data_IF_579982620875
#
_entry.id   IF_579982620875
#
_cell.length_a   1.000
_cell.length_b   1.000
_cell.length_c   1.000
_cell.angle_alpha   90.00
_cell.angle_beta   90.00
_cell.angle_gamma   90.00
#
_symmetry.space_group_name_H-M   'P 1'
#
loop_
_entity.id
_entity.type
_entity.pdbx_description
1 polymer ?
#
# COMPACT_ATOMS: atom_id res chain seq x y z
N UNK A 1 4.82 -6.57 -65.72
CA UNK A 1 5.21 -6.95 -64.20
C UNK A 1 5.98 -6.27 -63.44
N UNK A 2 6.69 -5.24 -63.33
CA UNK A 2 6.92 -4.39 -62.30
C UNK A 2 5.85 -3.62 -61.60
N UNK A 3 5.02 -2.90 -62.61
CA UNK A 3 3.57 -2.26 -62.05
C UNK A 3 3.15 -2.92 -60.75
N UNK A 4 2.91 -4.32 -61.15
CA UNK A 4 2.29 -5.18 -60.31
C UNK A 4 3.05 -5.66 -58.94
N UNK A 5 4.61 -5.85 -59.40
CA UNK A 5 5.55 -5.80 -57.71
C UNK A 5 5.15 -4.15 -57.18
N UNK A 6 5.09 -3.76 -57.99
CA UNK A 6 4.99 -1.92 -57.12
C UNK A 6 3.59 -1.77 -56.08
N UNK A 7 2.60 -2.30 -56.57
CA UNK A 7 1.38 -2.33 -56.21
C UNK A 7 1.17 -3.67 -55.25
N UNK A 8 1.66 -4.30 -55.39
CA UNK A 8 1.53 -5.95 -54.02
C UNK A 8 2.52 -4.77 -53.01
N UNK A 9 3.93 -4.31 -53.26
CA UNK A 9 4.67 -3.70 -52.21
C UNK A 9 3.64 -3.06 -51.86
N UNK A 10 2.79 -1.77 -52.41
CA UNK A 10 2.42 -0.58 -51.79
C UNK A 10 0.83 -1.17 -50.68
N UNK A 11 0.30 -2.15 -51.26
CA UNK A 11 -0.65 -2.28 -50.36
C UNK A 11 -0.21 -3.45 -49.09
N UNK A 12 1.09 -3.79 -49.30
CA UNK A 12 1.75 -4.55 -48.30
C UNK A 12 2.41 -3.52 -46.96
N UNK A 13 2.74 -2.07 -47.77
CA UNK A 13 3.10 -1.20 -46.81
C UNK A 13 1.48 -0.84 -46.07
N UNK A 14 0.70 -0.16 -46.75
CA UNK A 14 -0.87 -0.20 -45.99
C UNK A 14 -1.41 -0.92 -45.33
N UNK A 15 -1.58 -2.32 -45.30
CA UNK A 15 -2.01 -3.04 -44.43
C UNK A 15 -1.26 -3.14 -43.17
N UNK A 16 -0.05 -3.73 -43.12
CA UNK A 16 1.22 -3.49 -42.52
C UNK A 16 1.18 -2.27 -41.42
N UNK A 17 0.82 -1.04 -42.19
CA UNK A 17 0.63 0.26 -41.40
C UNK A 17 -1.02 -0.08 -40.68
N UNK A 18 -1.74 -0.15 -41.37
CA UNK A 18 -3.30 -0.12 -40.67
C UNK A 18 -3.31 -1.18 -39.58
N UNK A 19 -2.76 -2.60 -39.81
CA UNK A 19 -2.94 -3.73 -38.91
C UNK A 19 -1.90 -2.90 -37.53
N UNK A 20 -0.78 -2.60 -37.62
CA UNK A 20 0.53 -2.62 -36.79
C UNK A 20 0.54 -1.10 -36.00
N UNK A 21 -0.44 -0.06 -36.53
CA UNK A 21 -0.46 1.05 -36.29
C UNK A 21 -2.27 1.86 -35.80
N UNK A 22 -2.92 1.02 -36.39
CA UNK A 22 -4.49 0.88 -35.60
C UNK A 22 -5.17 0.12 -35.57
N UNK A 23 -5.07 -0.66 -35.78
CA UNK A 23 -5.90 -2.05 -35.67
C UNK A 23 -5.23 -2.83 -34.25
N UNK A 24 -4.24 -3.10 -34.27
CA UNK A 24 -3.26 -3.79 -32.97
C UNK A 24 -3.68 -2.99 -31.75
N UNK A 25 -3.21 -1.88 -31.60
CA UNK A 25 -3.17 -1.26 -30.47
C UNK A 25 -4.83 -0.91 -30.08
N UNK A 26 -5.36 -0.60 -31.25
CA UNK A 26 -6.85 -0.65 -30.75
C UNK A 26 -7.73 -2.12 -29.65
N UNK A 27 -7.29 -3.32 -30.57
CA UNK A 27 -8.03 -4.55 -30.32
C UNK A 27 -6.84 -5.12 -28.83
N UNK A 28 -5.34 -4.77 -28.79
CA UNK A 28 -4.65 -4.96 -27.56
C UNK A 28 -4.75 -4.15 -26.81
N UNK A 29 -5.28 -3.19 -26.23
CA UNK A 29 -6.11 -2.14 -25.24
C UNK A 29 -7.33 -3.04 -25.06
N UNK A 30 -8.17 -3.08 -25.72
CA UNK A 30 -9.22 -3.62 -25.64
C UNK A 30 -9.22 -5.32 -25.06
N UNK A 31 -8.41 -5.82 -25.24
CA UNK A 31 -7.81 -7.53 -24.87
C UNK A 31 -7.51 -7.16 -23.01
N UNK A 32 -6.62 -6.34 -23.16
CA UNK A 32 -6.04 -6.05 -21.74
C UNK A 32 -7.12 -5.69 -20.63
N UNK A 33 -7.51 -4.68 -21.28
CA UNK A 33 -8.97 -3.97 -20.17
C UNK A 33 -9.82 -5.09 -19.92
N UNK A 34 -10.01 -6.40 -20.74
CA UNK A 34 -10.91 -7.13 -20.37
C UNK A 34 -10.20 -8.27 -19.47
N UNK A 35 -8.99 -8.19 -19.44
CA UNK A 35 -8.04 -9.41 -18.58
C UNK A 35 -8.30 -9.30 -17.63
N UNK A 36 -8.03 -8.10 -16.61
CA UNK A 36 -8.42 -7.74 -15.83
C UNK A 36 -10.04 -7.26 -15.36
N UNK A 37 -9.99 -8.16 -14.83
CA UNK A 37 -12.26 -8.36 -14.14
C UNK A 37 -12.24 -9.46 -13.16
N UNK A 38 -13.46 -8.89 -11.88
CA UNK A 38 -13.56 -9.96 -11.20
C UNK A 38 -14.71 -10.33 -10.63
N UNK A 39 -14.98 -11.26 -12.47
CA UNK A 39 -16.17 -11.92 -12.90
C UNK A 39 -16.31 -13.18 -12.30
N UNK A 40 -17.18 -14.03 -11.70
CA UNK A 40 -16.81 -15.11 -11.36
C UNK A 40 -16.42 -16.33 -12.47
N UNK A 41 -15.43 -16.88 -11.97
CA UNK A 41 -14.40 -17.72 -12.86
C UNK A 41 -13.15 -17.62 -13.62
N UNK A 42 -13.23 -16.27 -13.58
CA UNK A 42 -11.81 -15.78 -14.41
C UNK A 42 -10.44 -16.07 -13.82
N UNK A 43 -9.97 -16.26 -14.26
CA UNK A 43 -8.14 -16.11 -13.30
C UNK A 43 -7.49 -15.10 -12.80
N UNK A 44 -8.11 -13.99 -12.58
CA UNK A 44 -7.50 -12.66 -12.15
C UNK A 44 -8.77 -12.48 -10.60
N UNK A 45 -10.17 -13.45 -10.97
CA UNK A 45 -10.82 -13.23 -9.90
C UNK A 45 -10.34 -14.63 -8.62
N UNK A 46 -9.97 -15.43 -9.23
CA UNK A 46 -9.23 -16.80 -8.28
C UNK A 46 -8.20 -16.31 -7.84
N UNK A 47 -7.02 -15.57 -8.09
CA UNK A 47 -5.82 -14.89 -7.60
C UNK A 47 -6.43 -13.75 -6.59
N UNK A 48 -7.07 -13.35 -6.74
CA UNK A 48 -7.84 -11.66 -5.76
C UNK A 48 -8.24 -12.40 -4.84
N UNK A 49 -9.00 -13.73 -4.90
CA UNK A 49 -9.24 -14.28 -3.97
C UNK A 49 -9.14 -15.13 -2.82
N UNK A 50 -8.16 -15.61 -3.61
CA UNK A 50 -6.77 -16.49 -2.35
C UNK A 50 -5.60 -16.06 -3.44
N UNK A 51 -4.87 -15.23 -2.43
CA UNK A 51 -3.23 -15.01 -3.13
C UNK A 51 -2.59 -16.52 -3.15
N UNK A 52 -1.52 -16.59 -4.07
CA UNK A 52 -1.25 -18.50 -3.85
C UNK A 52 0.07 -18.55 -3.60
N UNK A 53 0.72 -17.33 -2.81
CA UNK A 53 1.79 -17.48 -1.90
C UNK A 53 1.48 -16.45 -1.07
N UNK A 54 2.70 -16.57 0.11
CA UNK A 54 2.38 -15.57 1.27
C UNK A 54 3.13 -14.57 1.10
N UNK A 55 2.87 -13.19 1.55
CA UNK A 55 3.52 -12.08 1.46
C UNK A 55 4.46 -12.19 2.46
N UNK A 56 5.75 -11.62 3.05
CA UNK A 56 6.80 -11.86 4.09
C UNK A 56 6.36 -10.48 4.77
N UNK A 57 6.04 -10.70 5.80
CA UNK A 57 5.36 -9.63 6.83
C UNK A 57 6.62 -9.91 8.39
N UNK A 58 7.57 -8.64 8.42
CA UNK A 58 8.22 -8.37 9.70
C UNK A 58 8.13 -7.29 10.87
N UNK A 59 8.09 -7.87 11.83
CA UNK A 59 8.17 -6.83 13.09
C UNK A 59 8.96 -6.01 13.56
N UNK A 60 9.95 -5.05 13.97
CA UNK A 60 10.45 -4.83 14.32
C UNK A 60 10.42 -4.22 15.28
N UNK A 61 10.77 -3.83 16.68
CA UNK A 61 10.72 -3.28 18.31
C UNK A 61 11.48 -2.37 18.60
N UNK A 62 11.00 -1.05 19.06
CA UNK A 62 11.85 0.10 19.42
C UNK A 62 12.53 -0.51 20.98
N UNK A 63 12.91 -1.56 21.60
CA UNK A 63 14.11 -1.51 22.98
C UNK A 63 13.93 -0.36 23.66
N UNK A 64 13.21 -0.16 25.12
CA UNK A 64 13.82 0.91 25.86
C UNK A 64 15.03 0.32 26.40
N UNK A 65 15.81 1.30 26.41
CA UNK A 65 17.12 0.93 27.73
C UNK A 65 17.61 1.86 28.76
N UNK A 66 16.94 3.05 28.25
CA UNK A 66 16.73 3.94 29.99
C UNK A 66 15.50 4.34 30.60
N UNK A 67 14.17 2.92 30.91
CA UNK A 67 12.70 3.22 31.43
C UNK A 67 13.17 4.42 32.72
N UNK A 68 13.72 3.84 33.33
CA UNK A 68 14.20 4.80 34.69
C UNK A 68 14.34 6.16 34.68
N UNK A 69 14.98 6.45 33.55
CA UNK A 69 15.21 7.91 33.68
C UNK A 69 14.07 8.95 32.97
N UNK A 70 13.71 7.92 31.64
CA UNK A 70 12.61 8.32 30.95
C UNK A 70 11.18 8.79 31.69
N UNK A 71 10.59 8.09 33.13
CA UNK A 71 10.44 8.16 33.60
C UNK A 71 10.31 9.80 34.72
N UNK A 72 11.54 9.63 34.65
CA UNK A 72 11.89 11.52 35.19
C UNK A 72 12.33 12.41 34.51
N UNK A 73 11.52 12.15 33.46
CA UNK A 73 11.59 13.30 32.33
C UNK A 73 12.60 13.43 31.26
N UNK A 74 13.27 12.53 31.27
CA UNK A 74 14.71 11.94 30.57
C UNK A 74 14.13 11.94 28.83
N UNK A 75 15.69 11.89 28.35
CA UNK A 75 15.42 11.52 26.90
C UNK A 75 14.96 10.30 26.34
N UNK A 76 14.18 9.55 25.91
CA UNK A 76 14.71 7.83 25.55
C UNK A 76 15.53 7.26 24.88
N UNK A 77 16.05 6.54 25.17
CA UNK A 77 17.48 5.77 24.19
C UNK A 77 16.63 4.44 23.82
N UNK A 78 17.05 4.25 22.57
CA UNK A 78 16.29 3.22 21.57
C UNK A 78 17.16 2.05 21.08
N UNK A 79 16.83 0.58 21.07
CA UNK A 79 17.79 0.04 20.77
C UNK A 79 16.60 -0.94 19.38
N UNK A 80 16.67 -1.21 18.47
CA UNK A 80 15.98 -1.79 17.34
C UNK A 80 15.81 -3.19 17.75
N UNK A 81 15.11 -4.00 17.89
CA UNK A 81 15.29 -5.57 18.04
C UNK A 81 14.15 -6.39 16.83
N UNK A 82 14.72 -6.71 15.65
CA UNK A 82 14.03 -7.92 14.88
C UNK A 82 15.19 -8.30 13.80
N UNK A 83 14.40 -8.58 12.99
CA UNK A 83 13.24 -9.18 12.44
C UNK A 83 12.55 -10.40 13.30
N UNK A 84 11.30 -10.28 13.88
CA UNK A 84 10.30 -11.14 14.02
C UNK A 84 9.68 -11.71 12.65
N UNK A 85 9.63 -12.43 11.81
CA UNK A 85 9.23 -12.97 10.68
C UNK A 85 7.60 -13.57 10.56
N UNK A 86 6.99 -13.93 9.59
CA UNK A 86 6.08 -13.89 9.73
C UNK A 86 5.90 -13.96 7.86
N UNK A 87 4.95 -15.33 7.53
CA UNK A 87 3.77 -15.46 6.36
C UNK A 87 2.76 -15.13 6.68
N UNK A 88 2.01 -13.95 5.84
CA UNK A 88 1.17 -13.43 5.88
C UNK A 88 -0.07 -13.92 4.67
N UNK A 89 -0.61 -14.73 4.91
CA UNK A 89 -1.73 -14.85 4.06
C UNK A 89 -2.95 -14.10 3.72
N UNK A 90 -3.63 -13.84 2.71
CA UNK A 90 -4.36 -12.58 2.43
C UNK A 90 -5.61 -13.53 1.85
N UNK A 91 -6.84 -13.75 1.95
CA UNK A 91 -7.75 -14.00 1.75
C UNK A 91 -9.10 -13.42 1.65
N UNK A 92 -10.69 -13.69 0.77
CA UNK A 92 -11.77 -12.91 0.79
C UNK A 92 -12.47 -14.67 1.06
N UNK A 93 -13.13 -14.05 1.95
CA UNK A 93 -14.55 -14.59 2.70
C UNK A 93 -15.81 -13.92 1.98
N UNK A 94 -17.32 -14.70 2.77
CA UNK A 94 -18.52 -14.11 2.46
C UNK A 94 -18.65 -13.28 1.37
N UNK A 95 -18.47 -13.79 0.14
CA UNK A 95 -17.88 -13.08 -1.46
C UNK A 95 -19.34 -13.13 -1.84
N UNK A 96 -20.23 -12.25 -2.52
CA UNK A 96 -21.37 -12.05 -2.53
C UNK A 96 -21.24 -10.87 -3.62
N UNK A 97 -21.39 -11.39 -5.31
CA UNK A 97 -21.43 -10.46 -6.30
C UNK A 97 -23.39 -9.71 -6.48
N UNK A 98 -22.72 -8.62 -6.96
CA UNK A 98 -23.99 -7.52 -6.82
C UNK A 98 -24.54 -6.54 -8.55
N UNK A 99 -24.88 -7.89 -9.25
CA UNK A 99 -24.84 -8.08 -10.24
C UNK A 99 -25.30 -5.99 -11.02
N UNK A 100 -26.56 -5.51 -10.06
CA UNK A 100 -26.98 -4.70 -10.32
C UNK A 100 -26.10 -2.87 -9.91
N UNK A 101 -25.06 -3.34 -9.70
CA UNK A 101 -23.91 -2.24 -9.23
C UNK A 101 -22.91 -2.95 -9.61
N UNK A 102 -22.67 -3.88 -10.67
CA UNK A 102 -21.69 -4.01 -11.23
C UNK A 102 -20.59 -4.73 -9.71
N UNK A 103 -20.56 -4.52 -8.98
CA UNK A 103 -20.01 -4.66 -7.56
C UNK A 103 -19.94 -6.10 -7.04
N UNK A 104 -19.01 -6.50 -5.93
CA UNK A 104 -18.64 -7.50 -4.64
C UNK A 104 -18.28 -6.83 -3.67
N UNK A 105 -18.88 -7.94 -2.92
CA UNK A 105 -18.73 -7.53 -1.06
C UNK A 105 -18.22 -8.69 -0.58
N UNK A 106 -17.03 -8.64 -0.14
CA UNK A 106 -16.43 -9.90 0.51
C UNK A 106 -15.62 -9.14 2.11
N UNK A 107 -15.27 -9.77 3.06
CA UNK A 107 -14.82 -9.65 4.07
C UNK A 107 -13.01 -9.81 4.26
N UNK A 108 -12.50 -9.27 4.25
CA UNK A 108 -10.47 -9.75 4.11
C UNK A 108 -10.21 -10.22 5.29
N UNK A 109 -9.56 -11.60 5.10
CA UNK A 109 -9.08 -12.18 6.41
C UNK A 109 -7.34 -12.43 6.47
N UNK A 110 -6.79 -11.97 7.37
CA UNK A 110 -5.09 -12.27 7.03
C UNK A 110 -4.57 -13.18 8.41
N UNK A 111 -4.44 -13.94 7.89
CA UNK A 111 -3.38 -15.52 8.38
C UNK A 111 -1.74 -15.28 8.28
N UNK A 112 -1.56 -15.21 10.33
CA UNK A 112 -0.08 -15.15 9.88
C UNK A 112 0.57 -16.54 10.64
N UNK A 113 1.75 -17.14 9.76
CA UNK A 113 2.46 -18.15 10.50
C UNK A 113 4.09 -17.84 10.68
N UNK A 114 4.13 -18.42 11.84
CA UNK A 114 5.39 -17.41 12.80
C UNK A 114 6.51 -18.31 11.56
N UNK A 115 7.62 -17.78 11.34
CA UNK A 115 8.94 -18.06 10.53
C UNK A 115 10.42 -18.03 11.37
N UNK A 116 10.57 -18.88 12.72
CA UNK A 116 11.68 -18.24 13.21
C UNK A 116 13.06 -18.86 12.86
N UNK A 117 12.69 -19.56 11.80
CA UNK A 117 13.71 -19.96 10.86
C UNK A 117 13.76 -19.08 9.60
N UNK A 118 13.86 -17.60 9.70
CA UNK A 118 14.28 -16.52 9.27
C UNK A 118 14.27 -15.35 9.94
N UNK A 119 13.84 -14.98 11.33
CA UNK A 119 14.51 -14.04 12.04
C UNK A 119 14.51 -14.88 13.59
N UNK A 120 13.86 -13.91 14.46
CA UNK A 120 14.33 -13.66 16.32
C UNK A 120 13.22 -14.58 16.26
N UNK A 121 13.55 -15.46 17.72
CA UNK A 121 12.56 -16.53 18.05
C UNK A 121 11.57 -15.98 18.79
N UNK A 122 11.33 -14.65 18.91
CA UNK A 122 10.45 -14.06 19.96
C UNK A 122 10.02 -14.40 21.35
N UNK A 123 11.53 -15.08 21.94
CA UNK A 123 11.39 -15.33 23.55
C UNK A 123 12.43 -13.74 23.86
N UNK A 124 12.73 -13.11 22.90
CA UNK A 124 13.68 -12.14 23.19
C UNK A 124 12.70 -11.15 23.98
N UNK A 125 13.36 -10.58 25.42
CA UNK A 125 13.04 -9.22 26.05
C UNK A 125 13.13 -8.54 25.64
N UNK A 126 11.69 -7.60 25.86
CA UNK A 126 11.43 -6.58 25.22
C UNK A 126 11.61 -5.66 26.68
N UNK A 127 12.06 -4.85 26.25
CA UNK A 127 10.98 -3.12 27.35
C UNK A 127 10.42 -1.85 26.41
N UNK A 128 9.14 -1.96 26.45
CA UNK A 128 8.71 -0.75 25.87
C UNK A 128 7.55 -0.22 27.01
N UNK A 129 6.68 1.14 26.28
CA UNK A 129 6.03 1.50 27.22
C UNK A 129 4.59 0.79 27.05
N UNK A 130 4.10 0.82 28.89
CA UNK A 130 3.39 -0.56 28.48
C UNK A 130 1.88 -0.07 28.60
N UNK A 131 1.66 -1.09 27.26
CA UNK A 131 0.79 -0.81 26.30
C UNK A 131 -1.09 -0.76 26.96
N UNK A 132 -1.50 -1.18 28.01
CA UNK A 132 -2.78 -1.15 28.75
C UNK A 132 -2.73 -0.13 29.67
N UNK A 133 -1.50 0.43 30.39
CA UNK A 133 -1.14 1.55 31.46
C UNK A 133 -1.26 2.79 30.34
N UNK A 134 -0.58 3.05 29.26
CA UNK A 134 -0.15 3.96 28.85
C UNK A 134 -1.34 4.42 27.96
N UNK A 135 -1.34 3.57 27.25
CA UNK A 135 -2.82 3.81 26.53
C UNK A 135 -3.94 3.91 26.88
N UNK A 136 -4.53 3.54 27.55
CA UNK A 136 -6.11 3.93 28.47
C UNK A 136 -5.75 4.86 29.39
N UNK A 137 -4.45 5.10 30.03
CA UNK A 137 -4.13 6.68 30.66
C UNK A 137 -4.12 7.68 29.54
N UNK A 138 -3.55 7.70 28.46
CA UNK A 138 -3.11 9.04 27.48
C UNK A 138 -4.73 8.99 26.71
N UNK A 139 -5.49 7.69 26.07
CA UNK A 139 -6.55 7.93 25.36
C UNK A 139 -7.61 8.78 26.34
N UNK A 140 -7.54 8.59 27.62
CA UNK A 140 -8.77 9.57 28.71
C UNK A 140 -8.16 10.84 28.91
N UNK A 141 -7.20 11.57 28.67
CA UNK A 141 -6.41 12.82 29.06
C UNK A 141 -7.62 13.51 28.46
N UNK A 142 -8.30 13.70 27.53
CA UNK A 142 -9.44 14.94 26.78
C UNK A 142 -11.13 14.70 27.78
N UNK A 143 -10.82 13.84 28.65
CA UNK A 143 -12.32 13.40 29.50
C UNK A 143 -11.82 13.87 30.52
N UNK A 144 -13.31 14.68 31.19
CA UNK A 144 -13.40 15.43 32.62
C UNK A 144 -12.54 14.49 33.51
N UNK A 145 -12.03 15.56 34.27
CA UNK A 145 -11.05 14.85 35.72
C UNK A 145 -11.58 13.95 36.67
N UNK A 146 -12.92 13.51 36.54
CA UNK A 146 -13.30 12.32 37.59
C UNK A 146 -12.99 11.45 36.93
N UNK A 147 -13.48 11.47 35.25
CA UNK A 147 -12.94 9.89 34.26
C UNK A 147 -11.78 9.70 34.42
N UNK A 148 -10.58 10.96 34.55
CA UNK A 148 -9.68 10.40 34.32
C UNK A 148 -9.04 9.88 35.89
N UNK A 149 -9.11 10.43 36.54
CA UNK A 149 -8.80 9.94 38.42
C UNK A 149 -9.94 8.29 38.54
N UNK A 150 -11.08 8.51 37.84
CA UNK A 150 -11.70 6.88 37.72
C UNK A 150 -10.65 5.82 37.48
N UNK A 151 -9.81 6.53 35.80
CA UNK A 151 -9.20 5.60 35.12
C UNK A 151 -7.89 5.12 35.93
N UNK A 152 -6.94 6.10 35.98
CA UNK A 152 -5.83 5.80 37.17
C UNK A 152 -6.16 5.28 37.66
N UNK A 153 -7.30 5.12 39.09
CA UNK A 153 -7.24 4.19 39.94
C UNK A 153 -7.77 3.02 39.78
N UNK A 154 -8.73 2.73 38.62
CA UNK A 154 -8.52 0.91 38.17
C UNK A 154 -7.95 0.41 37.97
N UNK A 155 -6.66 1.10 36.91
CA UNK A 155 -5.30 0.77 36.43
C UNK A 155 -3.98 0.49 37.95
N UNK A 156 -4.22 1.41 38.67
CA UNK A 156 -3.91 1.30 40.02
C UNK A 156 -4.18 -0.63 40.59
N UNK A 157 -5.56 -0.04 40.49
CA UNK A 157 -6.08 -1.40 41.31
C UNK A 157 -5.88 -2.83 40.98
N UNK A 158 -5.84 -2.83 39.28
CA UNK A 158 -5.72 -3.60 38.22
C UNK A 158 -3.97 -4.41 37.90
N UNK A 159 -2.97 -3.24 37.94
CA UNK A 159 -2.14 -3.71 37.69
C UNK A 159 -1.10 -3.54 38.62
N UNK A 160 -0.99 -2.83 39.51
CA UNK A 160 -0.17 -1.99 40.70
C UNK A 160 0.91 -1.74 40.09
N UNK A 161 1.05 -0.69 39.16
CA UNK A 161 2.40 -0.35 38.55
C UNK A 161 3.46 0.00 39.00
N UNK A 162 4.61 -0.27 39.28
CA UNK A 162 5.54 -0.39 39.39
C UNK A 162 6.70 0.93 38.57
N UNK A 163 6.31 1.09 37.13
CA UNK A 163 6.90 1.49 36.34
C UNK A 163 5.91 1.47 35.24
N UNK A 164 6.04 2.30 34.35
CA UNK A 164 5.17 3.36 32.91
C UNK A 164 5.57 2.44 31.82
N UNK A 165 6.67 1.04 32.17
CA UNK A 165 7.19 0.15 31.07
C UNK A 165 6.72 -0.92 31.61
N UNK A 166 6.97 -1.77 30.69
CA UNK A 166 6.96 -3.28 30.53
C UNK A 166 7.75 -4.12 30.43
N UNK A 167 8.60 -5.04 30.88
CA UNK A 167 9.85 -5.89 30.27
C UNK A 167 9.05 -7.59 30.10
N UNK A 168 8.73 -7.81 28.92
CA UNK A 168 8.17 -9.35 28.22
C UNK A 168 8.74 -10.31 27.79
N UNK A 169 8.45 -11.05 27.38
CA UNK A 169 8.68 -11.82 25.26
C UNK A 169 7.99 -10.61 24.72
N UNK A 170 8.75 -10.80 23.39
CA UNK A 170 7.68 -10.16 22.19
C UNK A 170 6.57 -11.35 22.03
N UNK A 171 6.55 -12.28 22.09
CA UNK A 171 5.54 -13.22 21.84
C UNK A 171 4.00 -12.59 22.89
N UNK A 172 4.67 -12.56 23.99
CA UNK A 172 3.88 -11.89 25.04
C UNK A 172 3.09 -10.86 24.62
N UNK A 173 3.79 -9.59 24.02
CA UNK A 173 3.53 -8.23 23.98
C UNK A 173 2.89 -8.43 22.88
N UNK A 174 2.98 -9.33 21.56
CA UNK A 174 2.26 -9.11 19.96
C UNK A 174 1.41 -10.34 20.07
N UNK A 175 1.19 -10.99 20.03
CA UNK A 175 0.59 -12.54 19.80
C UNK A 175 -0.11 -12.92 21.33
N UNK A 176 0.62 -13.64 22.48
CA UNK A 176 -0.27 -14.46 23.50
C UNK A 176 -0.96 -13.75 24.36
N UNK A 177 -0.63 -11.87 24.41
CA UNK A 177 -1.12 -10.81 24.99
C UNK A 177 -0.61 -10.71 27.02
N UNK A 178 -1.24 -9.76 27.35
CA UNK A 178 -0.87 -9.15 28.64
C UNK A 178 -2.05 -10.26 29.77
N UNK A 179 -1.65 -10.95 30.47
CA UNK A 179 -2.72 -10.94 31.46
C UNK A 179 -2.88 -10.21 32.32
N UNK A 180 -4.28 -9.66 32.40
CA UNK A 180 -5.18 -8.92 33.76
C UNK A 180 -6.18 -9.05 34.72
N UNK A 181 -5.49 -8.95 36.16
CA UNK A 181 -6.48 -9.08 36.93
C UNK A 181 -7.75 -8.61 37.54
N UNK A 182 -8.52 -9.22 37.02
CA UNK A 182 -10.09 -8.44 37.04
C UNK A 182 -10.35 -8.93 38.50
N UNK A 183 -9.67 -9.30 39.56
CA UNK A 183 -10.33 -9.81 40.80
C UNK A 183 -10.96 -8.41 41.56
N UNK A 184 -10.87 -7.32 41.14
CA UNK A 184 -11.58 -6.10 41.72
C UNK A 184 -12.74 -6.04 42.03
N UNK A 185 -13.34 -5.35 42.82
CA UNK A 185 -14.61 -5.84 43.21
C UNK A 185 -15.23 -4.11 43.13
N UNK A 186 -14.00 -3.12 42.57
CA UNK A 186 -14.23 -1.25 42.74
C UNK A 186 -15.20 -1.53 41.38
N UNK A 187 -15.81 -0.52 41.28
CA UNK A 187 -16.55 -0.14 40.17
C UNK A 187 -15.32 0.66 38.72
N UNK A 188 -14.56 0.88 38.98
CA UNK A 188 -13.38 1.50 38.36
C UNK A 188 -12.56 0.39 37.69
N UNK A 189 -12.26 -0.51 38.26
CA UNK A 189 -11.56 -1.60 38.01
C UNK A 189 -12.08 -2.47 36.93
N UNK A 190 -13.46 -2.63 37.34
CA UNK A 190 -14.77 -3.69 37.01
C UNK A 190 -14.91 -2.88 35.56
N UNK A 191 -14.90 -1.43 35.30
CA UNK A 191 -15.45 -0.73 34.06
C UNK A 191 -14.68 -1.09 33.33
N UNK A 192 -12.73 -0.78 33.23
CA UNK A 192 -11.77 -1.11 32.66
C UNK A 192 -12.04 -2.96 32.25
N UNK A 193 -11.93 -3.91 32.85
CA UNK A 193 -12.10 -5.23 32.43
C UNK A 193 -13.43 -5.73 32.04
N UNK A 194 -14.65 -4.35 32.15
CA UNK A 194 -15.52 -5.07 30.70
C UNK A 194 -15.15 -5.18 29.45
N UNK A 195 -14.21 -3.91 29.48
CA UNK A 195 -13.52 -3.69 28.06
C UNK A 195 -12.55 -4.73 27.17
N UNK A 196 -11.93 -5.53 28.14
CA UNK A 196 -11.29 -6.32 28.14
C UNK A 196 -12.74 -7.82 27.53
N UNK A 197 -13.48 -7.96 28.50
CA UNK A 197 -14.07 -8.97 28.52
C UNK A 197 -14.98 -8.94 27.05
N UNK A 198 -15.40 -7.71 26.34
CA UNK A 198 -16.34 -7.32 25.38
C UNK A 198 -15.18 -7.79 23.53
N UNK A 199 -14.19 -7.79 24.02
CA UNK A 199 -13.13 -8.33 22.54
C UNK A 199 -12.60 -6.95 22.61
N UNK A 200 -13.06 -6.08 23.06
CA UNK A 200 -12.72 -4.55 22.39
C UNK A 200 -10.56 -4.30 22.59
N UNK A 201 -9.90 -5.21 23.19
CA UNK A 201 -8.20 -4.77 22.61
C UNK A 201 -8.62 -6.22 21.05
N UNK A 202 -8.43 -4.65 19.88
CA UNK A 202 -7.98 -5.66 19.21
C UNK A 202 -6.38 -5.68 19.16
N UNK A 203 -6.04 -6.72 19.50
CA UNK A 203 -4.42 -7.36 18.71
C UNK A 203 -4.57 -7.79 17.33
N UNK A 204 -3.19 -7.69 16.92
CA UNK A 204 -3.20 -8.00 15.60
C UNK A 204 -3.12 -9.56 15.70
N UNK A 205 -4.83 -10.14 15.98
CA UNK A 205 -4.89 -11.39 15.93
C UNK A 205 -4.85 -12.22 14.79
N UNK A 206 -4.16 -13.45 14.54
CA UNK A 206 -4.53 -14.48 13.67
C UNK A 206 -5.68 -14.25 13.02
N UNK A 207 -6.47 -14.88 11.81
CA UNK A 207 -7.52 -14.89 11.62
C UNK A 207 -8.71 -13.42 11.84
N UNK A 208 -8.14 -12.27 12.15
CA UNK A 208 -8.90 -11.01 12.12
C UNK A 208 -9.01 -11.26 10.73
N UNK A 209 -10.88 -10.34 10.74
CA UNK A 209 -11.87 -9.50 9.78
C UNK A 209 -11.27 -8.21 9.32
N UNK A 210 -10.43 -7.84 8.73
CA UNK A 210 -9.91 -6.39 8.34
C UNK A 210 -11.32 -5.36 7.84
N UNK A 211 -12.75 -6.17 7.97
CA UNK A 211 -13.96 -5.33 7.72
C UNK A 211 -14.08 -5.83 6.25
N UNK A 212 -15.68 -5.34 6.02
CA UNK A 212 -16.47 -5.66 4.87
C UNK A 212 -16.00 -5.01 3.76
N UNK A 213 -15.70 -4.90 2.62
CA UNK A 213 -15.28 -4.27 1.46
C UNK A 213 -16.69 -4.31 0.56
N UNK A 214 -16.67 -3.51 -0.22
CA UNK A 214 -17.56 -3.49 -1.71
C UNK A 214 -16.67 -2.83 -2.98
N UNK A 215 -16.30 -3.16 -3.68
CA UNK A 215 -15.60 -3.16 -4.73
C UNK A 215 -16.33 -3.04 -6.27
N UNK A 216 -15.75 -2.39 -6.96
CA UNK A 216 -15.80 -2.68 -8.15
C UNK A 216 -15.81 -3.57 -8.94
N UNK A 217 -16.73 -4.26 -9.77
CA UNK A 217 -16.22 -5.77 -10.43
C UNK A 217 -15.42 -5.75 -11.67
N UNK A 218 -15.77 -4.68 -12.51
CA UNK A 218 -15.53 -4.83 -14.25
C UNK A 218 -15.04 -2.95 -14.62
N UNK A 219 -14.32 -2.78 -15.39
CA UNK A 219 -13.93 -1.38 -15.81
C UNK A 219 -15.13 -1.22 -16.87
N UNK A 220 -15.94 -0.04 -17.12
CA UNK A 220 -16.24 0.10 -18.23
C UNK A 220 -15.95 0.77 -19.21
N UNK A 221 -16.65 1.42 -20.26
CA UNK A 221 -16.10 1.62 -21.59
C UNK A 221 -14.78 2.51 -21.79
N UNK A 222 -14.94 3.71 -20.29
CA UNK A 222 -14.42 4.86 -21.04
C UNK A 222 -13.59 5.13 -19.18
N UNK A 223 -14.09 4.34 -18.41
CA UNK A 223 -13.00 4.14 -16.83
C UNK A 223 -12.49 2.91 -16.61
N UNK A 224 -11.29 3.06 -15.88
CA UNK A 224 -10.61 1.61 -15.16
C UNK A 224 -10.83 2.07 -14.13
N UNK A 225 -12.03 1.23 -13.68
CA UNK A 225 -12.59 1.07 -12.41
C UNK A 225 -12.88 0.01 -11.62
N UNK A 226 -11.92 -1.68 -12.26
CA UNK A 226 -12.10 -2.50 -11.65
C UNK A 226 -11.23 -2.81 -10.32
N UNK A 227 -11.54 -3.24 -9.14
CA UNK A 227 -11.35 -3.43 -7.98
C UNK A 227 -11.46 -1.87 -7.28
N UNK A 228 -11.82 -0.74 -7.39
CA UNK A 228 -12.38 0.66 -7.09
C UNK A 228 -13.07 0.01 -5.78
N UNK A 229 -12.73 0.76 -4.71
CA UNK A 229 -13.78 0.53 -3.57
C UNK A 229 -14.85 1.84 -3.28
N UNK A 230 -15.92 1.07 -3.13
CA UNK A 230 -17.26 1.69 -3.69
C UNK A 230 -17.84 2.14 -1.78
N UNK A 231 -17.37 0.76 -1.07
CA UNK A 231 -18.16 0.68 0.47
C UNK A 231 -17.05 0.51 1.13
N UNK A 232 -17.02 0.71 2.72
CA UNK A 232 -16.48 0.18 3.52
C UNK A 232 -17.19 -0.18 5.18
N UNK A 233 -17.38 -1.49 5.27
CA UNK A 233 -18.29 -1.57 6.43
C UNK A 233 -19.44 -1.19 6.06
N UNK A 234 -20.08 -0.84 4.81
CA UNK A 234 -21.73 -0.40 4.32
C UNK A 234 -21.50 0.97 4.25
N UNK A 235 -19.98 1.54 4.41
CA UNK A 235 -20.49 3.31 4.20
C UNK A 235 -19.58 3.13 3.07
N UNK A 236 -20.36 4.33 2.28
CA UNK A 236 -19.78 4.83 0.90
C UNK A 236 -18.75 6.06 1.14
N UNK A 237 -18.94 6.33 2.38
CA UNK A 237 -17.76 7.25 2.65
C UNK A 237 -17.38 7.28 4.26
N UNK A 238 -16.34 7.91 4.60
CA UNK A 238 -15.65 7.49 6.46
C UNK A 238 -16.56 8.70 7.00
N UNK A 239 -16.55 8.21 8.11
CA UNK A 239 -16.93 9.38 9.23
C UNK A 239 -16.11 9.51 10.54
N UNK A 240 -14.39 9.66 9.97
CA UNK A 240 -13.88 9.32 10.88
C UNK A 240 -12.91 10.66 10.85
N UNK A 241 -12.73 11.55 9.57
CA UNK A 241 -12.49 12.65 9.54
C UNK A 241 -13.14 13.86 9.94
N UNK A 242 -12.66 14.83 9.91
CA UNK A 242 -13.49 16.29 9.78
C UNK A 242 -14.21 16.88 8.62
N UNK A 243 -14.97 16.86 8.40
CA UNK A 243 -15.76 17.59 7.32
C UNK A 243 -15.64 18.89 7.47
N UNK A 244 -14.44 19.23 6.54
CA UNK A 244 -14.36 20.80 6.31
C UNK A 244 -14.64 21.34 4.63
N UNK A 245 -15.32 22.46 4.53
CA UNK A 245 -15.55 22.91 3.20
C UNK A 245 -14.34 22.53 2.06
N UNK A 246 -14.76 21.67 0.99
CA UNK A 246 -13.90 20.95 0.50
C UNK A 246 -13.23 19.65 0.95
N UNK A 247 -13.04 19.00 1.97
CA UNK A 247 -12.63 18.29 2.44
C UNK A 247 -12.66 17.07 1.33
N UNK A 248 -11.99 16.08 1.75
CA UNK A 248 -11.99 15.07 0.65
C UNK A 248 -11.26 13.59 1.61
N UNK A 249 -10.90 14.28 2.57
CA UNK A 249 -10.02 12.92 3.78
C UNK A 249 -11.09 11.60 3.78
N UNK A 250 -12.36 11.85 4.23
CA UNK A 250 -13.81 10.62 4.03
C UNK A 250 -13.59 9.97 3.01
N UNK A 251 -13.63 10.72 1.53
CA UNK A 251 -13.41 9.98 0.31
C UNK A 251 -12.88 8.29 0.27
N UNK A 252 -13.45 7.47 -0.04
CA UNK A 252 -12.90 6.18 -0.38
C UNK A 252 -12.41 6.50 -1.74
N UNK A 253 -10.80 6.12 -1.79
CA UNK A 253 -10.31 6.45 -3.14
C UNK A 253 -9.97 5.38 -4.03
N UNK A 254 -9.56 4.99 -4.72
CA UNK A 254 -8.53 3.71 -5.39
C UNK A 254 -9.36 2.40 -4.99
N UNK A 255 -8.01 1.64 -5.05
CA UNK A 255 -8.66 -0.10 -4.40
C UNK A 255 -8.08 -0.46 -3.24
N UNK A 256 -8.25 -2.17 -2.68
CA UNK A 256 -8.38 -2.31 -1.45
C UNK A 256 -6.47 -2.37 -1.28
N UNK A 257 -5.75 -2.07 -2.61
CA UNK A 257 -4.43 -2.79 -2.48
C UNK A 257 -3.86 -3.86 -3.27
N UNK A 258 -4.85 -5.01 -3.17
CA UNK A 258 -4.72 -6.29 -3.77
C UNK A 258 -5.30 -6.49 -5.43
N UNK A 259 -5.72 -5.19 -5.85
CA UNK A 259 -5.75 -5.31 -7.55
C UNK A 259 -5.68 -3.58 -7.73
N UNK A 260 -5.16 -3.83 -9.10
CA UNK A 260 -5.14 -2.21 -9.72
C UNK A 260 -5.64 -2.87 -11.10
N UNK A 261 -6.59 -1.38 -11.67
CA UNK A 261 -6.94 -1.75 -13.17
C UNK A 261 -5.81 -1.39 -13.74
N UNK A 262 -5.99 -2.22 -15.18
CA UNK A 262 -5.07 -2.30 -16.45
C UNK A 262 -4.75 -0.79 -16.83
N UNK A 263 -3.38 -0.43 -17.57
CA UNK A 263 -3.35 0.51 -18.51
C UNK A 263 -3.27 1.88 -17.32
N UNK A 264 -3.03 2.00 -16.24
CA UNK A 264 -2.49 2.82 -15.31
C UNK A 264 -1.45 4.12 -15.76
N UNK A 265 -2.11 5.21 -15.66
CA UNK A 265 -0.96 6.27 -16.08
C UNK A 265 -0.61 6.68 -14.70
N UNK A 266 1.01 7.24 -14.75
CA UNK A 266 1.60 8.10 -13.46
C UNK A 266 0.47 8.99 -13.39
N UNK A 267 0.21 9.87 -13.22
CA UNK A 267 -0.64 11.11 -13.25
C UNK A 267 -2.01 10.85 -12.58
N UNK A 268 -2.69 9.72 -12.63
CA UNK A 268 -3.46 9.60 -11.87
C UNK A 268 -3.52 8.79 -10.56
N UNK A 269 -2.32 8.43 -10.19
CA UNK A 269 -1.62 8.05 -8.67
C UNK A 269 -2.30 6.74 -8.86
N UNK A 270 -1.40 5.75 -7.76
CA UNK A 270 -2.13 4.66 -7.76
C UNK A 270 -2.36 4.79 -5.93
N UNK A 271 -3.97 4.92 -6.04
CA UNK A 271 -4.89 5.24 -4.91
C UNK A 271 -4.76 4.08 -4.00
N UNK A 272 -5.34 3.68 -3.05
CA UNK A 272 -5.33 2.37 -2.22
C UNK A 272 -5.79 3.08 -1.04
N UNK A 273 -7.11 2.61 -0.13
CA UNK A 273 -7.96 2.70 0.76
C UNK A 273 -7.20 1.59 2.02
N UNK A 274 -6.48 2.19 3.18
CA UNK A 274 -6.50 1.40 4.26
C UNK A 274 -7.11 1.40 5.10
N UNK A 275 -7.75 0.01 5.26
CA UNK A 275 -8.60 0.18 6.60
C UNK A 275 -8.07 0.26 8.19
N UNK A 276 -6.45 0.12 8.22
CA UNK A 276 -6.08 -0.13 9.25
C UNK A 276 -5.56 1.57 9.63
N UNK A 277 -5.54 2.82 8.53
CA UNK A 277 -5.19 3.96 8.97
C UNK A 277 -6.13 4.72 8.55
N UNK A 278 -7.95 4.09 8.21
CA UNK A 278 -8.79 4.86 8.19
C UNK A 278 -8.65 5.83 7.35
N UNK A 279 -8.05 6.02 6.00
CA UNK A 279 -7.71 7.12 4.54
C UNK A 279 -7.05 6.31 3.59
N UNK A 280 -7.50 7.05 2.33
CA UNK A 280 -6.87 6.47 1.22
C UNK A 280 -5.50 7.33 0.87
N UNK A 281 -4.68 6.69 0.31
CA UNK A 281 -3.59 7.16 -0.03
C UNK A 281 -2.87 6.92 -1.56
N UNK A 282 -2.21 7.42 -2.02
CA UNK A 282 -0.88 7.29 -2.83
C UNK A 282 0.13 7.19 -2.80
N UNK A 283 0.71 6.39 -3.60
CA UNK A 283 2.52 7.22 -3.22
C UNK A 283 2.70 7.78 -4.20
N UNK A 284 3.36 8.22 -4.52
CA UNK A 284 4.33 9.56 -5.61
C UNK A 284 5.14 8.78 -6.78
N UNK A 285 5.38 9.16 -7.87
CA UNK A 285 6.12 8.19 -9.00
C UNK A 285 7.50 9.10 -8.90
N UNK A 286 8.52 8.20 -8.62
CA UNK A 286 10.15 8.54 -8.35
C UNK A 286 10.63 8.13 -10.00
N UNK A 287 10.25 7.44 -10.55
CA UNK A 287 10.81 7.12 -11.93
C UNK A 287 10.78 5.87 -12.42
N UNK A 288 11.07 5.83 -14.01
CA UNK A 288 11.02 4.59 -14.77
C UNK A 288 12.17 3.38 -14.21
N UNK A 289 11.82 2.21 -14.03
CA UNK A 289 12.71 1.24 -13.55
C UNK A 289 12.33 0.09 -14.41
N UNK A 290 13.57 -0.95 -14.02
CA UNK A 290 13.21 -2.39 -14.71
C UNK A 290 12.90 -3.59 -13.73
N UNK A 291 12.13 -4.44 -13.69
CA UNK A 291 12.26 -5.39 -13.17
C UNK A 291 12.06 -6.94 -13.26
N UNK A 292 12.82 -7.88 -13.16
CA UNK A 292 13.06 -8.78 -14.25
C UNK A 292 12.88 -8.68 -15.52
N UNK A 293 13.44 -7.55 -16.06
CA UNK A 293 13.45 -7.38 -17.31
C UNK A 293 12.35 -6.87 -17.70
N UNK A 294 11.18 -6.12 -17.26
CA UNK A 294 9.82 -5.83 -17.52
C UNK A 294 9.89 -4.08 -17.30
N UNK A 295 9.70 -2.84 -18.36
CA UNK A 295 9.63 -1.75 -18.18
C UNK A 295 8.76 -2.07 -17.17
N UNK A 296 8.42 -0.96 -15.65
CA UNK A 296 7.85 -0.58 -14.79
C UNK A 296 8.54 0.62 -14.27
N UNK A 297 7.50 0.98 -13.29
CA UNK A 297 7.55 2.97 -12.34
C UNK A 297 7.96 2.38 -11.46
N UNK A 298 8.81 2.91 -10.54
CA UNK A 298 8.89 3.01 -9.67
C UNK A 298 8.06 4.04 -8.40
N UNK A 299 7.62 4.01 -7.33
CA UNK A 299 6.70 4.77 -6.50
C UNK A 299 7.27 4.26 -5.31
N UNK A 300 6.83 5.66 -4.64
CA UNK A 300 7.20 5.71 -2.61
C UNK A 300 5.92 6.51 -2.34
N UNK A 301 5.45 5.63 -1.31
CA UNK A 301 4.33 6.53 0.10
C UNK A 301 5.47 7.62 0.47
N UNK A 302 4.24 8.37 1.12
CA UNK A 302 5.01 9.65 1.48
C UNK A 302 3.23 9.63 2.07
N UNK A 303 3.34 9.94 3.60
CA UNK A 303 2.25 10.62 4.59
C UNK A 303 1.98 12.18 3.98
N UNK A 304 3.05 12.88 3.59
CA UNK A 304 2.43 13.98 3.09
C UNK A 304 2.78 15.46 4.55
N UNK A 305 2.60 16.83 4.11
CA UNK A 305 2.43 17.21 5.12
C UNK A 305 1.70 18.48 5.11
N UNK A 306 0.93 18.45 6.33
CA UNK A 306 -0.40 18.90 6.55
C UNK A 306 -0.15 20.75 7.06
N UNK A 307 1.36 20.98 6.85
CA UNK A 307 1.98 22.44 6.61
C UNK A 307 1.89 22.80 5.29
N UNK A 308 1.50 22.27 4.66
CA UNK A 308 2.01 22.92 3.10
C UNK A 308 1.20 22.59 2.01
N UNK A 309 0.25 21.21 2.17
CA UNK A 309 -0.84 20.52 1.57
C UNK A 309 -2.32 20.62 1.84
N UNK A 310 -2.87 21.47 1.71
CA UNK A 310 -4.48 22.12 1.76
C UNK A 310 -5.35 20.58 2.04
N UNK A 311 -4.90 19.55 1.15
CA UNK A 311 -6.00 18.76 1.45
C UNK A 311 -5.79 18.07 2.25
N UNK A 312 -4.54 17.88 3.17
CA UNK A 312 -4.52 17.59 4.32
C UNK A 312 -5.13 18.09 5.57
N UNK A 313 -5.38 19.42 5.58
CA UNK A 313 -6.08 19.99 6.79
C UNK A 313 -7.05 19.30 7.54
N UNK A 314 -7.47 18.27 6.61
CA UNK A 314 -9.20 17.53 7.35
C UNK A 314 -8.23 16.37 8.58
N UNK A 315 -6.97 16.04 8.01
CA UNK A 315 -6.84 15.37 9.24
C UNK A 315 -5.91 15.63 10.25
N UNK A 316 -6.23 16.74 10.35
CA UNK A 316 -5.94 17.58 11.12
C UNK A 316 -7.05 17.27 12.74
N UNK A 317 -6.72 17.80 14.22
CA UNK A 317 -8.42 17.66 15.20
C UNK A 317 -8.49 19.08 14.96
N UNK A 318 -7.55 20.17 14.91
CA UNK A 318 -7.98 21.34 15.05
C UNK A 318 -7.26 22.28 13.76
N UNK A 319 -7.05 22.48 12.89
CA UNK A 319 -6.63 23.19 12.11
C UNK A 319 -6.42 25.13 12.20
N UNK A 320 -5.12 25.32 12.37
CA UNK A 320 -3.72 24.81 12.50
C UNK A 320 -3.23 24.20 13.73
N UNK A 321 -3.57 24.68 14.52
CA UNK A 321 -3.79 24.18 16.31
C UNK A 321 -3.04 22.91 16.98
N UNK A 322 -3.73 22.11 16.31
CA UNK A 322 -3.73 20.50 16.66
C UNK A 322 -3.45 19.46 15.24
N UNK A 323 -2.24 19.62 14.34
CA UNK A 323 -2.12 18.73 13.34
C UNK A 323 -0.79 17.80 13.69
N UNK A 324 -1.12 16.62 13.12
CA UNK A 324 -0.05 15.96 13.03
C UNK A 324 1.23 16.27 12.49
N UNK A 325 2.92 15.83 12.75
CA UNK A 325 3.87 16.57 12.25
C UNK A 325 3.96 16.10 10.86
N UNK A 326 4.34 16.56 10.20
CA UNK A 326 4.61 16.53 8.53
C UNK A 326 5.35 15.66 8.36
N UNK A 327 4.79 14.22 7.50
CA UNK A 327 5.58 12.93 7.67
C UNK A 327 4.87 11.79 8.71
N UNK A 328 3.77 12.29 8.95
CA UNK A 328 3.31 11.54 10.56
C UNK A 328 1.80 11.49 9.90
N UNK A 329 0.69 10.71 10.53
CA UNK A 329 -0.37 10.94 10.77
C UNK A 329 -1.18 9.93 12.05
N UNK A 330 -2.16 11.34 13.00
CA UNK A 330 -2.24 10.62 13.79
C UNK A 330 -3.57 9.25 14.31
N UNK A 331 -3.47 8.11 14.68
CA UNK A 331 -4.45 7.40 14.47
C UNK A 331 -5.84 7.34 15.95
N UNK A 332 -5.64 8.02 16.40
CA UNK A 332 -6.72 8.59 17.47
C UNK A 332 -7.86 8.40 16.90
N UNK A 333 -8.56 9.31 16.22
CA UNK A 333 -9.61 9.00 15.51
C UNK A 333 -10.31 7.97 14.87
N UNK A 334 -9.56 7.07 14.12
CA UNK A 334 -9.27 6.07 13.03
C UNK A 334 -9.68 4.95 14.14
N UNK A 335 -8.35 4.86 15.14
CA UNK A 335 -8.70 3.42 15.90
C UNK A 335 -8.84 3.62 17.79
N UNK A 336 -9.13 4.77 17.62
CA UNK A 336 -9.16 5.24 19.59
C UNK A 336 -8.08 4.75 20.39
N UNK A 337 -7.02 4.48 19.60
CA UNK A 337 -5.49 4.37 20.51
C UNK A 337 -4.69 5.85 20.49
N UNK A 338 -3.85 6.55 21.29
CA UNK A 338 -3.05 7.20 20.90
C UNK A 338 -1.86 7.44 20.31
N UNK A 339 -1.73 6.45 18.99
CA UNK A 339 -0.74 6.06 18.10
C UNK A 339 -0.65 7.12 17.06
N UNK A 340 0.59 7.10 16.55
CA UNK A 340 0.47 7.94 15.61
C UNK A 340 1.71 6.87 14.46
N UNK A 341 0.71 7.13 13.40
CA UNK A 341 1.91 6.37 12.22
C UNK A 341 2.81 7.22 11.41
N UNK A 342 3.68 6.95 10.76
CA UNK A 342 5.00 7.29 10.13
C UNK A 342 5.42 6.08 9.63
N UNK A 343 6.59 7.05 8.25
CA UNK A 343 7.84 5.80 8.15
C UNK A 343 8.72 5.19 9.02
N UNK A 344 9.37 4.57 8.86
CA UNK A 344 10.32 3.63 9.88
C UNK A 344 11.03 4.37 10.06
N UNK A 345 11.92 4.81 11.38
CA UNK A 345 12.89 5.73 11.96
C UNK A 345 12.38 7.06 11.82
N UNK A 346 11.25 7.71 11.59
CA UNK A 346 10.73 9.09 10.85
C UNK A 346 10.79 9.45 9.62
N UNK A 347 11.33 8.05 8.89
CA UNK A 347 11.98 8.64 7.70
C UNK A 347 10.86 9.65 6.78
N UNK A 348 11.61 10.71 6.09
CA UNK A 348 10.52 11.53 5.72
C UNK A 348 9.21 12.45 6.68
N UNK A 349 9.88 12.57 7.79
CA UNK A 349 9.30 13.34 8.67
C UNK A 349 9.95 14.09 9.07
N UNK A 350 9.15 15.23 9.83
CA UNK A 350 9.63 16.58 10.89
C UNK A 350 11.25 15.97 11.34
N UNK A 351 12.46 16.61 10.97
CA UNK A 351 13.54 16.37 11.61
C UNK A 351 13.32 16.13 13.75
N UNK A 352 12.38 17.38 14.33
CA UNK A 352 12.20 17.30 15.57
C UNK A 352 11.41 15.74 15.89
N UNK A 353 11.28 14.98 15.44
CA UNK A 353 10.71 13.78 15.58
C UNK A 353 12.12 12.67 15.55
N UNK A 354 12.64 12.47 15.27
CA UNK A 354 14.30 11.99 15.07
C UNK A 354 14.98 12.48 16.32
N UNK A 355 15.17 13.84 16.76
CA UNK A 355 16.18 14.83 17.67
C UNK A 355 15.71 14.15 19.01
N UNK A 356 14.08 14.26 19.54
CA UNK A 356 13.82 13.55 20.31
C UNK A 356 13.51 12.30 21.03
N UNK A 357 14.39 11.60 20.51
CA UNK A 357 14.58 9.90 20.77
C UNK A 357 16.70 9.87 20.40
N UNK A 358 17.14 9.01 21.31
CA UNK A 358 18.23 8.28 20.71
C UNK A 358 17.65 6.78 20.03
N UNK A 359 18.92 6.77 19.41
CA UNK A 359 18.50 5.11 18.22
C UNK A 359 18.00 5.10 16.92
N UNK A 360 17.61 6.43 16.55
CA UNK A 360 17.01 6.19 15.24
C UNK A 360 17.94 6.59 14.12
N UNK A 361 17.96 6.19 12.94
CA UNK A 361 18.76 6.22 11.68
C UNK A 361 18.28 6.29 10.39
N UNK A 362 17.55 7.51 10.28
CA UNK A 362 16.22 7.58 8.82
C UNK A 362 17.14 7.28 7.54
N UNK A 363 16.67 6.03 6.32
CA UNK A 363 17.37 6.50 5.63
C UNK A 363 16.75 5.43 4.47
N UNK A 364 16.57 6.13 3.26
CA UNK A 364 15.89 6.03 2.16
C UNK A 364 15.52 4.17 1.87
N UNK A 365 16.63 3.62 1.78
CA UNK A 365 17.17 1.87 1.23
C UNK A 365 16.39 1.47 2.49
N UNK A 366 16.67 1.45 3.79
CA UNK A 366 15.68 0.74 4.89
C UNK A 366 14.43 1.12 5.46
N UNK A 367 14.35 2.33 4.80
CA UNK A 367 12.67 2.99 5.94
C UNK A 367 11.78 3.68 4.49
N UNK A 368 11.93 3.59 3.26
CA UNK A 368 11.40 3.76 2.10
C UNK A 368 10.00 3.13 2.07
N UNK A 369 9.05 3.49 1.96
CA UNK A 369 7.94 2.67 1.33
C UNK A 369 7.69 2.51 -0.22
N UNK A 370 8.24 1.57 -0.35
CA UNK A 370 8.24 1.36 -2.13
C UNK A 370 7.50 0.65 -2.98
N UNK A 371 6.94 0.92 -4.14
CA UNK A 371 6.51 0.08 -5.36
C UNK A 371 7.04 -0.01 -6.23
N UNK A 372 6.99 -1.56 -7.20
CA UNK A 372 7.31 -1.25 -8.29
C UNK A 372 6.26 -1.45 -9.36
N UNK A 373 5.59 -0.58 -9.89
CA UNK A 373 4.58 -1.25 -10.30
C UNK A 373 4.18 -1.52 -12.37
N UNK A 374 3.70 -2.53 -12.78
CA UNK A 374 4.02 -2.11 -14.22
C UNK A 374 2.44 -1.84 -14.65
N UNK A 375 2.45 -0.68 -15.31
CA UNK A 375 1.35 0.04 -15.90
C UNK A 375 0.62 -0.79 -16.98
N UNK A 376 0.53 -1.34 -17.75
CA UNK A 376 -0.03 -2.20 -19.06
C UNK A 376 -0.73 -2.89 -18.00
N UNK A 377 0.01 -4.30 -17.62
CA UNK A 377 -0.63 -5.16 -16.66
C UNK A 377 -1.84 -4.07 -15.90
N UNK A 378 -1.49 -3.48 -14.62
CA UNK A 378 -1.67 -3.58 -13.74
C UNK A 378 -0.96 -4.56 -12.46
N UNK A 379 -0.09 -4.53 -12.66
CA UNK A 379 0.92 -5.40 -11.83
C UNK A 379 1.49 -5.06 -10.92
N UNK A 380 1.51 -5.42 -9.58
CA UNK A 380 2.40 -4.71 -8.96
C UNK A 380 3.59 -5.98 -8.83
N UNK A 381 4.71 -5.55 -9.32
CA UNK A 381 6.38 -6.33 -9.58
C UNK A 381 7.11 -6.91 -8.17
N UNK A 382 7.31 -5.68 -7.18
CA UNK A 382 7.48 -5.96 -6.12
C UNK A 382 7.18 -4.80 -5.16
N UNK A 383 6.74 -4.81 -4.01
CA UNK A 383 5.90 -4.09 -3.13
C UNK A 383 7.05 -4.21 -1.59
N UNK A 384 7.54 -2.96 -1.10
CA UNK A 384 7.90 -2.78 0.44
C UNK A 384 6.78 -1.81 1.46
N UNK A 385 5.84 -2.09 1.98
CA UNK A 385 4.98 -1.40 2.48
C UNK A 385 5.74 -1.38 3.86
N UNK A 386 5.67 -0.29 4.20
CA UNK A 386 6.83 0.00 5.74
C UNK A 386 6.37 1.24 6.46
N UNK A 387 5.63 0.26 7.74
CA UNK A 387 4.99 1.32 8.46
C UNK A 387 5.72 1.50 10.25
N UNK A 388 5.73 2.70 10.44
CA UNK A 388 6.08 2.67 12.21
C UNK A 388 5.14 3.06 13.08
N UNK A 389 4.77 2.78 13.93
CA UNK A 389 3.75 3.25 15.19
C UNK A 389 4.34 3.82 16.66
N UNK A 390 4.27 5.26 16.75
CA UNK A 390 4.74 5.36 17.85
C UNK A 390 3.30 5.95 18.60
N UNK A 391 3.71 6.02 19.81
CA UNK A 391 2.94 6.46 21.00
C UNK A 391 3.30 7.69 21.35
N UNK A 392 2.22 8.33 21.27
CA UNK A 392 1.87 9.78 21.54
C UNK A 392 2.11 10.13 22.96
N UNK A 393 3.55 9.85 23.46
CA UNK A 393 3.62 10.27 25.22
C UNK A 393 3.07 11.32 25.70
N UNK A 394 2.15 11.39 26.96
CA UNK A 394 1.99 13.02 27.43
C UNK A 394 2.32 12.63 29.09
N UNK A 395 2.35 13.76 29.54
CA UNK A 395 2.66 13.65 31.27
C UNK A 395 0.80 12.99 32.04
N UNK A 396 0.91 12.48 32.52
CA UNK A 396 -0.67 12.01 33.06
C UNK A 396 -0.78 12.50 34.65
N UNK A 397 -1.44 12.94 35.65
CA UNK A 397 -0.66 13.19 36.93
C UNK A 397 -1.11 12.61 37.63
N UNK A 398 -2.13 11.84 37.28
CA UNK A 398 -3.35 11.15 38.32
C UNK A 398 -1.95 9.58 38.55
N UNK A 399 -1.85 9.29 37.39
CA UNK A 399 -0.47 7.77 37.43
C UNK A 399 0.91 8.20 37.60
N UNK A 400 1.30 8.28 38.99
CA UNK A 400 2.21 8.51 39.45
C UNK A 400 3.81 8.27 38.48
N UNK A 401 3.70 7.15 37.86
CA UNK A 401 4.64 6.45 37.47
C UNK A 401 4.86 7.37 35.75
N UNK A 402 3.70 7.96 35.65
CA UNK A 402 3.39 8.65 34.23
C UNK A 402 3.64 10.05 34.55
N UNK A 403 3.69 10.82 35.31
CA UNK A 403 3.05 12.22 36.03
C UNK A 403 4.82 13.19 35.92
N UNK A 404 5.73 12.62 35.39
CA UNK A 404 6.78 13.52 34.74
C UNK A 404 7.27 12.86 33.43
N UNK A 405 6.60 12.25 32.82
CA UNK A 405 6.60 11.74 31.53
C UNK A 405 7.04 13.05 30.01
N UNK A 406 7.81 13.20 29.88
CA UNK A 406 7.84 14.37 28.94
C UNK A 406 6.79 14.08 27.17
N UNK A 407 6.07 14.70 26.79
CA UNK A 407 5.26 15.08 25.47
C UNK A 407 6.64 14.49 24.69
N UNK A 408 6.53 13.45 23.18
CA UNK A 408 6.71 13.06 22.28
C UNK A 408 6.12 12.06 21.95
N UNK A 409 6.17 11.92 20.38
CA UNK A 409 5.85 10.67 19.61
C UNK A 409 7.08 9.28 19.90
N UNK A 410 6.64 8.35 20.44
CA UNK A 410 7.64 7.10 21.16
C UNK A 410 7.52 6.34 20.33
N UNK A 411 8.55 5.74 19.62
CA UNK A 411 8.53 4.54 18.61
C UNK A 411 8.75 3.39 19.45
N UNK A 412 7.64 2.57 18.76
CA UNK A 412 7.15 1.34 19.58
C UNK A 412 7.43 0.31 18.93
N UNK A 413 7.39 0.14 17.61
CA UNK A 413 7.92 -0.62 16.57
C UNK A 413 7.36 -0.19 15.21
N UNK A 414 8.29 -1.04 14.40
CA UNK A 414 7.44 -0.74 12.77
C UNK A 414 7.44 -2.26 12.21
N UNK A 415 6.83 -2.70 11.29
CA UNK A 415 6.44 -2.82 10.41
C UNK A 415 6.80 -2.89 8.93
N UNK A 416 7.20 -4.06 8.36
CA UNK A 416 7.48 -4.17 6.93
C UNK A 416 6.46 -5.66 6.13
N UNK A 417 5.51 -5.13 5.26
CA UNK A 417 4.75 -6.31 4.63
C UNK A 417 5.51 -6.08 3.16
N UNK A 418 5.84 -6.96 2.40
CA UNK A 418 6.82 -7.39 1.39
C UNK A 418 6.13 -8.57 0.34
N UNK A 419 6.00 -8.46 -0.69
CA UNK A 419 5.77 -9.04 -1.68
C UNK A 419 7.56 -8.77 -3.06
N UNK A 420 7.57 -9.87 -3.71
CA UNK A 420 8.60 -9.64 -4.75
C UNK A 420 7.88 -11.14 -5.79
N UNK A 421 7.74 -10.45 -7.38
CA UNK A 421 7.10 -11.74 -7.62
C UNK A 421 8.90 -12.46 -8.49
N UNK A 422 8.48 -13.60 -8.33
CA UNK A 422 9.63 -14.57 -8.85
C UNK A 422 9.54 -14.25 -10.28
N UNK A 423 10.78 -14.80 -10.81
CA UNK A 423 11.14 -14.55 -12.45
C UNK A 423 10.43 -15.79 -12.93
N UNK A 424 9.35 -16.76 -12.85
CA UNK A 424 8.61 -17.31 -13.18
C UNK A 424 7.18 -16.45 -13.98
N UNK A 425 6.44 -15.90 -12.56
CA UNK A 425 5.96 -15.31 -13.26
C UNK A 425 5.79 -14.20 -13.62
N UNK A 426 7.15 -13.66 -13.58
CA UNK A 426 7.21 -12.17 -13.93
C UNK A 426 7.68 -12.72 -15.78
N UNK A 427 8.07 -13.90 -15.99
CA UNK A 427 8.41 -14.37 -17.21
C UNK A 427 6.72 -14.62 -18.23
N UNK A 428 6.03 -15.25 -17.41
CA UNK A 428 4.90 -15.38 -17.89
C UNK A 428 3.86 -14.11 -18.06
N UNK A 429 4.14 -12.89 -17.50
CA UNK A 429 3.88 -12.09 -17.77
C UNK A 429 4.23 -11.25 -19.12
N UNK A 430 5.88 -11.05 -18.84
CA UNK A 430 6.52 -10.78 -20.37
C UNK A 430 6.25 -11.38 -21.83
N UNK A 431 6.08 -13.08 -21.53
CA UNK A 431 5.04 -14.06 -22.66
C UNK A 431 3.76 -13.18 -23.09
N UNK A 432 3.28 -12.77 -22.08
CA UNK A 432 1.33 -12.41 -22.27
C UNK A 432 1.76 -10.97 -22.95
N UNK A 433 2.22 -10.09 -22.31
CA UNK A 433 2.01 -8.67 -22.77
C UNK A 433 3.39 -8.57 -23.84
N UNK A 434 4.42 -8.57 -23.65
CA UNK A 434 5.50 -7.78 -23.70
C UNK A 434 5.91 -8.53 -25.22
N UNK A 435 6.53 -9.80 -25.70
CA UNK A 435 6.39 -10.61 -26.34
C UNK A 435 5.40 -10.36 -27.38
N UNK A 436 4.50 -10.15 -27.25
CA UNK A 436 3.36 -9.92 -28.27
C UNK A 436 3.27 -8.11 -28.89
N UNK A 437 3.95 -7.01 -27.80
CA UNK A 437 3.78 -6.17 -28.51
C UNK A 437 4.97 -5.92 -29.46
N UNK A 438 6.13 -6.91 -29.05
CA UNK A 438 7.40 -6.76 -29.50
C UNK A 438 7.36 -7.35 -30.77
N UNK A 439 6.54 -8.11 -30.97
CA UNK A 439 6.36 -9.28 -32.49
C UNK A 439 5.60 -8.31 -33.36
N UNK A 440 4.31 -7.14 -33.07
CA UNK A 440 3.63 -6.83 -33.90
C UNK A 440 4.84 -5.30 -34.27
N UNK A 441 5.66 -4.78 -33.60
CA UNK A 441 6.58 -3.99 -33.56
C UNK A 441 7.55 -4.35 -34.96
N UNK A 442 8.11 -5.48 -34.56
CA UNK A 442 8.73 -6.28 -35.71
C UNK A 442 8.13 -6.60 -37.33
N UNK A 443 6.50 -6.58 -36.66
CA UNK A 443 5.41 -7.37 -37.67
C UNK A 443 5.70 -6.30 -38.50
N UNK A 444 5.10 -4.88 -38.10
CA UNK A 444 4.98 -3.71 -38.72
C UNK A 444 6.47 -3.02 -38.88
N UNK A 445 7.34 -2.76 -38.85
CA UNK A 445 8.33 -2.47 -39.46
C UNK A 445 8.89 -3.13 -40.56
N UNK A 446 8.88 -4.88 -40.80
CA UNK A 446 9.29 -5.82 -41.56
C UNK A 446 8.56 -5.31 -42.55
N UNK A 447 7.31 -5.18 -42.67
CA UNK A 447 6.33 -5.17 -43.42
C UNK A 447 6.37 -3.63 -44.35
N UNK A 448 6.90 -2.38 -43.68
CA UNK A 448 6.88 -1.54 -43.70
C UNK A 448 8.56 -1.30 -44.70
N UNK A 449 9.70 -1.92 -44.22
CA UNK A 449 10.94 -2.22 -44.89
C UNK A 449 10.86 -3.37 -46.22
N UNK A 450 9.77 -4.49 -46.31
CA UNK A 450 10.14 -4.87 -47.26
C UNK A 450 9.36 -4.11 -48.44
N UNK A 451 8.04 -3.76 -48.15
CA UNK A 451 6.92 -3.07 -48.74
C UNK A 451 7.80 -1.79 -49.40
N UNK A 452 8.58 -1.23 -48.64
CA UNK A 452 9.27 0.16 -49.45
C UNK A 452 10.14 -0.29 -50.29
N UNK A 453 11.21 -1.28 -49.77
CA UNK A 453 11.97 -1.80 -50.85
C UNK A 453 11.37 -2.45 -52.21
N UNK A 454 10.51 -3.46 -52.02
CA UNK A 454 9.93 -3.85 -53.10
C UNK A 454 9.10 -2.60 -54.19
N UNK A 455 8.73 -1.31 -53.84
CA UNK A 455 8.45 -0.12 -54.64
C UNK A 455 9.09 0.62 -55.35
N UNK A 456 10.60 0.71 -54.24
CA UNK A 456 12.12 1.43 -54.91
C UNK A 456 12.13 0.46 -55.92
N UNK A 457 13.06 -0.84 -56.19
CA UNK A 457 13.00 -1.85 -56.73
C UNK A 457 11.89 -1.68 -57.80
N UNK A 458 10.56 -2.17 -57.80
CA UNK A 458 9.53 -1.93 -58.94
C UNK A 458 9.85 -0.75 -59.58
N UNK A 459 9.98 0.71 -58.99
CA UNK A 459 10.01 1.47 -59.83
C UNK A 459 11.58 2.21 -60.40
N UNK A 460 12.44 1.18 -60.02
CA UNK A 460 13.77 1.73 -60.55
C UNK A 460 13.74 0.82 -61.44
N UNK A 461 13.35 -0.56 -61.48
CA UNK A 461 13.15 -1.95 -62.91
C UNK A 461 12.07 -0.98 -63.98
N UNK A 462 11.05 -0.17 -63.44
CA UNK A 462 10.27 0.00 -64.42
C UNK A 462 10.64 1.44 -65.12
N UNK A 463 11.62 2.12 -64.52
CA UNK A 463 12.36 3.48 -65.14
C UNK A 463 13.39 3.10 -65.84
N UNK A 464 14.34 1.84 -65.53
CA UNK A 464 15.23 1.04 -66.48
C UNK A 464 14.92 0.33 -67.83
N UNK A 465 13.57 -0.02 -67.92
CA UNK A 465 12.83 -0.97 -68.75
C UNK A 465 12.01 0.24 -69.74
N UNK A 466 11.65 1.03 -69.36
CA UNK A 466 11.42 2.28 -69.91
C UNK A 466 12.60 3.10 -70.68
N UNK A 467 13.35 3.41 -70.07
CA UNK A 467 14.77 3.93 -70.79
C UNK A 467 15.19 3.23 -71.84
N UNK A 468 15.37 1.50 -71.59
CA UNK A 468 15.75 0.96 -72.45
C UNK A 468 14.71 0.74 -73.60
N UNK A 469 13.71 0.34 -73.62
CA UNK A 469 12.66 0.97 -74.99
C UNK A 469 12.20 1.97 -75.50
N UNK A 470 12.98 2.98 -74.43
CA UNK A 470 13.18 4.56 -75.68
C UNK A 470 14.42 4.20 -76.16
N UNK A 471 15.46 3.45 -76.03
CA UNK A 471 16.43 3.81 -76.36
C UNK A 471 16.58 2.47 -77.64
N UNK A 472 16.07 1.86 -77.99
CA UNK A 472 15.68 0.91 -78.81
C UNK A 472 14.69 1.59 -79.90
N UNK A 473 13.67 2.48 -79.68
CA UNK A 473 12.85 2.90 -80.25
C UNK A 473 13.29 4.21 -81.49
N UNK A 474 14.74 5.19 -80.56
CA UNK A 474 15.41 5.74 -81.35
C UNK A 474 16.37 5.00 -82.38
N UNK A 475 16.37 3.93 -82.54
CA UNK A 475 17.30 2.80 -83.33
C UNK A 475 16.76 2.25 -84.91
N UNK A 476 15.65 2.43 -84.71
CA UNK A 476 14.51 2.14 -85.87
C UNK A 476 13.89 3.40 -86.94
N UNK A 477 14.27 4.28 -86.72
CA UNK A 477 13.89 5.61 -87.36
C UNK A 477 15.23 6.08 -88.72
N UNK A 478 16.44 5.34 -88.63
CA UNK A 478 17.19 5.77 -89.79
C UNK A 478 16.83 4.74 -91.43
#
# INVERSE_FOLDING_TARGET
MYLKVMIVSFVIVLLGALIGFLAFPMIFKQLIKRSVNLKPGSETRQLWEKMPFPLSFKIYVFNVTNSVNIEAGGKPQLEEVGPFVYDEWKDKYDIVDIEAENAVSFNMRNTFHFRPDLGLSGEELITMPHPLLQFLSIANLAQPAEVQAAVAQGLDLIFQPQSAFITAKFKDLFYAGIDVNCGSDHAAAQAICQQFQAGAVPGAGNHTNAGRFKVQRTSGSNQLTVGQVLAYNEAEQLQVWQETNGSRCNRLRGTDGTIFAPLMQPQHGLWSYSAQLCRSLTPKAMGKTNYNQLPAQRYELSFGSPSTEPDLHCFCTDFPSDCPADGTMDLMRCSGTPLMASLPHFYQAEPKQVEQVEGLSPTAAKHASTMIFEQLSGTVLSVYNRLQFSLKVKPVKDVPTMAQLRPLAMPLFWIEESLQLDEKITQLLHKKIFAVLNANNWFRWLCIGLGSLGCILGGLFLHLSRSDAKRVGCSVEE
#
